data_IF_175165990022
#
_entry.id   IF_175165990022
#
_cell.length_a   1.000
_cell.length_b   1.000
_cell.length_c   1.000
_cell.angle_alpha   90.00
_cell.angle_beta   90.00
_cell.angle_gamma   90.00
#
_symmetry.space_group_name_H-M   'P 1'
#
loop_
_entity.id
_entity.type
_entity.pdbx_description
1 polymer ?
#
# COMPACT_ATOMS: atom_id res chain seq x y z
N UNK A 1 -19.77 -6.13 36.40
CA UNK A 1 -19.42 -6.40 35.33
C UNK A 1 -17.92 -7.59 35.38
N UNK A 2 -17.97 -9.08 35.08
CA UNK A 2 -16.69 -9.63 35.44
C UNK A 2 -15.69 -9.26 35.05
N UNK A 3 -14.67 -9.89 34.94
CA UNK A 3 -13.01 -9.40 34.72
C UNK A 3 -13.33 -9.90 33.18
N UNK A 4 -13.86 -11.27 32.91
CA UNK A 4 -14.38 -12.05 32.00
C UNK A 4 -15.25 -11.25 30.64
N UNK A 5 -15.97 -11.39 31.08
CA UNK A 5 -17.30 -10.19 30.61
C UNK A 5 -16.71 -8.91 30.03
N UNK A 6 -15.81 -8.21 30.76
CA UNK A 6 -14.72 -7.14 29.55
C UNK A 6 -14.02 -8.01 28.52
N UNK A 7 -13.15 -8.72 29.02
CA UNK A 7 -12.15 -9.41 27.77
C UNK A 7 -13.45 -9.92 26.58
N UNK A 8 -13.86 -10.55 26.81
CA UNK A 8 -14.39 -11.19 25.94
C UNK A 8 -15.42 -10.03 25.20
N UNK A 9 -15.75 -9.08 25.25
CA UNK A 9 -16.44 -8.25 24.49
C UNK A 9 -15.28 -7.29 23.99
N UNK A 10 -14.22 -6.78 24.55
CA UNK A 10 -12.61 -6.41 23.41
C UNK A 10 -12.35 -7.27 22.51
N UNK A 11 -12.14 -8.50 22.91
CA UNK A 11 -12.63 -9.36 21.65
C UNK A 11 -13.24 -9.64 20.27
N UNK A 12 -14.94 -9.59 21.10
CA UNK A 12 -15.27 -9.59 19.87
C UNK A 12 -15.42 -8.20 18.85
N UNK A 13 -14.90 -6.75 19.71
CA UNK A 13 -14.83 -5.47 19.13
C UNK A 13 -13.46 -5.71 18.11
N UNK A 14 -12.44 -6.23 18.69
CA UNK A 14 -11.43 -6.27 17.64
C UNK A 14 -11.68 -7.64 16.86
N UNK A 15 -12.63 -8.56 16.95
CA UNK A 15 -13.13 -9.27 15.41
C UNK A 15 -13.65 -8.02 14.86
N UNK A 16 -14.83 -7.48 15.04
CA UNK A 16 -15.26 -6.68 14.46
C UNK A 16 -14.62 -5.71 13.10
N UNK A 17 -13.43 -5.13 14.16
CA UNK A 17 -12.48 -3.93 13.92
C UNK A 17 -11.58 -4.82 12.20
N UNK A 18 -10.97 -6.08 12.65
CA UNK A 18 -10.41 -6.66 12.03
C UNK A 18 -11.13 -6.86 10.67
N UNK A 19 -12.22 -7.77 11.20
CA UNK A 19 -13.05 -7.74 9.53
C UNK A 19 -13.57 -6.56 9.30
N UNK A 20 -13.35 -5.53 9.60
CA UNK A 20 -14.08 -4.40 8.31
C UNK A 20 -12.87 -3.67 7.52
N UNK A 21 -11.02 -4.41 8.39
CA UNK A 21 -10.15 -3.72 7.79
C UNK A 21 -9.51 -4.57 6.64
N UNK A 22 -10.08 -6.18 6.90
CA UNK A 22 -10.18 -7.19 5.83
C UNK A 22 -10.87 -6.61 4.51
N UNK A 23 -11.93 -6.52 4.62
CA UNK A 23 -13.07 -6.53 3.88
C UNK A 23 -12.88 -5.22 2.59
N UNK A 24 -11.96 -3.71 4.16
CA UNK A 24 -11.52 -2.68 3.29
C UNK A 24 -10.15 -2.69 2.29
N UNK A 25 -9.50 -3.71 2.98
CA UNK A 25 -8.23 -4.44 1.80
C UNK A 25 -8.62 -5.29 0.58
N UNK A 26 -9.87 -5.80 0.97
CA UNK A 26 -9.99 -6.56 -0.44
C UNK A 26 -10.90 -5.69 -1.05
N UNK A 27 -11.92 -4.70 -1.36
CA UNK A 27 -12.31 -3.95 -1.70
C UNK A 27 -11.15 -3.27 -2.89
N UNK A 28 -9.79 -3.11 -2.01
CA UNK A 28 -8.76 -2.16 -2.96
C UNK A 28 -8.17 -2.90 -3.70
N UNK A 29 -7.82 -4.42 -3.84
CA UNK A 29 -7.16 -5.62 -4.71
C UNK A 29 -8.69 -5.42 -5.77
N UNK A 30 -9.68 -5.79 -5.31
CA UNK A 30 -10.98 -5.38 -5.99
C UNK A 30 -11.04 -4.12 -7.23
N UNK A 31 -10.85 -3.07 -6.77
CA UNK A 31 -11.00 -2.14 -7.62
C UNK A 31 -9.52 -1.99 -8.39
N UNK A 32 -8.18 -2.19 -7.98
CA UNK A 32 -7.23 -2.63 -9.06
C UNK A 32 -7.23 -3.39 -10.09
N UNK A 33 -7.61 -4.48 -9.47
CA UNK A 33 -8.47 -5.47 -10.59
C UNK A 33 -9.31 -5.05 -11.96
N UNK A 34 -10.48 -4.29 -11.31
CA UNK A 34 -11.01 -4.00 -11.94
C UNK A 34 -10.32 -2.67 -13.28
N UNK A 35 -9.80 -2.08 -12.79
CA UNK A 35 -8.69 -1.16 -13.61
C UNK A 35 -8.48 -1.77 -14.64
N UNK A 36 -7.51 -2.39 -13.84
CA UNK A 36 -6.31 -3.43 -14.99
C UNK A 36 -6.71 -4.18 -15.47
N UNK A 37 -8.09 -4.99 -15.54
CA UNK A 37 -9.13 -5.31 -16.66
C UNK A 37 -9.61 -4.16 -17.88
N UNK A 38 -10.45 -2.84 -17.72
CA UNK A 38 -10.36 -2.21 -18.35
C UNK A 38 -9.70 -1.63 -19.02
N UNK A 39 -8.08 -1.11 -18.52
CA UNK A 39 -7.25 -0.45 -18.91
C UNK A 39 -6.20 -1.90 -20.07
N UNK A 40 -6.65 -2.60 -19.84
CA UNK A 40 -5.92 -4.03 -20.79
C UNK A 40 -7.31 -4.02 -21.69
N UNK A 41 -8.66 -3.93 -21.60
CA UNK A 41 -9.49 -3.95 -22.77
C UNK A 41 -9.35 -2.86 -23.92
N UNK A 42 -9.34 -1.25 -23.62
CA UNK A 42 -8.58 -0.19 -24.29
C UNK A 42 -7.72 -0.23 -24.84
N UNK A 43 -6.57 -0.68 -24.37
CA UNK A 43 -5.30 -0.57 -25.09
C UNK A 43 -4.99 -2.05 -26.13
N UNK A 44 -5.68 -3.15 -25.65
CA UNK A 44 -5.70 -3.96 -27.14
C UNK A 44 -7.31 -3.58 -28.56
N UNK A 45 -8.01 -2.66 -27.98
CA UNK A 45 -8.75 -2.39 -28.90
C UNK A 45 -8.35 -1.33 -29.72
N UNK A 46 -7.02 -0.53 -29.07
CA UNK A 46 -6.65 0.76 -29.84
C UNK A 46 -5.53 -0.16 -30.74
N UNK A 47 -4.76 -1.63 -30.42
CA UNK A 47 -3.95 -1.99 -31.47
C UNK A 47 -4.86 -2.60 -33.12
N UNK A 48 -6.21 -3.46 -32.36
CA UNK A 48 -6.82 -3.94 -33.66
C UNK A 48 -7.60 -2.85 -34.73
N UNK A 49 -7.63 -1.76 -34.28
CA UNK A 49 -8.28 -0.98 -35.01
C UNK A 49 -7.75 0.25 -35.82
N UNK A 50 -6.51 0.09 -36.44
CA UNK A 50 -6.10 1.05 -36.93
C UNK A 50 -6.78 0.84 -39.13
N UNK A 51 -7.90 1.30 -38.76
CA UNK A 51 -8.74 1.51 -39.58
C UNK A 51 -9.09 3.31 -39.47
N UNK A 52 -9.02 3.69 -40.70
CA UNK A 52 -9.38 5.49 -41.26
C UNK A 52 -10.55 6.01 -40.74
N UNK A 53 -10.09 6.78 -39.73
CA UNK A 53 -11.38 7.25 -39.23
C UNK A 53 -12.42 8.20 -39.88
N UNK A 54 -13.53 7.44 -39.42
CA UNK A 54 -14.69 8.44 -40.24
C UNK A 54 -15.49 8.64 -38.84
N UNK A 55 -15.05 10.27 -39.07
CA UNK A 55 -15.62 10.70 -37.69
C UNK A 55 -17.21 10.99 -37.53
N UNK A 56 -17.72 10.11 -36.31
CA UNK A 56 -19.33 10.02 -35.80
C UNK A 56 -18.31 10.01 -34.49
N UNK A 57 -18.42 11.24 -34.17
CA UNK A 57 -19.29 11.82 -32.26
C UNK A 57 -17.22 12.12 -31.46
N UNK A 58 -17.95 12.57 -30.23
CA UNK A 58 -17.36 13.17 -29.12
C UNK A 58 -16.22 11.99 -28.94
N UNK A 59 -16.00 10.83 -29.04
CA UNK A 59 -14.96 9.58 -28.78
C UNK A 59 -13.95 9.69 -29.78
N UNK A 60 -12.98 10.98 -29.46
CA UNK A 60 -11.44 11.12 -30.54
C UNK A 60 -10.81 10.46 -29.26
N UNK A 61 -10.16 9.88 -30.09
CA UNK A 61 -8.48 9.84 -29.27
C UNK A 61 -8.17 10.15 -28.12
N UNK A 62 -8.45 11.58 -28.37
CA UNK A 62 -7.81 12.44 -26.99
C UNK A 62 -9.37 12.51 -26.17
N UNK A 63 -10.50 12.01 -26.41
CA UNK A 63 -11.66 11.74 -25.46
C UNK A 63 -11.47 10.86 -24.59
N UNK A 64 -10.77 9.82 -24.93
CA UNK A 64 -10.90 8.11 -24.48
C UNK A 64 -9.42 8.53 -23.29
N UNK A 65 -8.49 8.84 -24.10
CA UNK A 65 -7.13 9.48 -23.47
C UNK A 65 -7.69 9.85 -22.19
N UNK A 66 -8.37 11.49 -22.41
CA UNK A 66 -8.69 12.27 -21.08
C UNK A 66 -9.48 11.43 -20.34
N UNK A 67 -10.75 11.10 -20.58
CA UNK A 67 -11.35 9.67 -19.52
C UNK A 67 -10.48 8.67 -18.78
N UNK A 68 -9.35 8.26 -19.55
CA UNK A 68 -8.55 7.77 -19.04
C UNK A 68 -7.77 7.71 -17.80
N UNK A 69 -7.14 9.33 -17.88
CA UNK A 69 -6.55 9.94 -17.43
C UNK A 69 -7.57 10.24 -16.04
N UNK A 70 -8.62 10.61 -16.57
CA UNK A 70 -9.62 11.27 -15.30
C UNK A 70 -10.13 9.94 -14.37
N UNK A 71 -9.94 8.50 -14.90
CA UNK A 71 -10.31 7.78 -14.14
C UNK A 71 -9.39 7.15 -13.28
N UNK A 72 -7.95 7.32 -13.49
CA UNK A 72 -6.80 6.96 -13.22
C UNK A 72 -6.41 8.01 -11.88
N UNK A 73 -6.71 9.53 -12.05
CA UNK A 73 -6.49 10.17 -10.92
C UNK A 73 -7.58 9.73 -9.44
N UNK A 74 -8.79 9.96 -10.41
CA UNK A 74 -9.89 9.42 -9.73
C UNK A 74 -9.44 8.11 -8.42
N UNK A 75 -9.10 7.24 -9.35
CA UNK A 75 -8.58 5.51 -8.81
C UNK A 75 -7.42 6.42 -7.70
N UNK A 76 -5.90 6.70 -7.89
CA UNK A 76 -5.27 7.32 -7.18
C UNK A 76 -5.81 7.98 -5.93
N UNK A 77 -6.61 8.70 -6.26
CA UNK A 77 -6.95 9.75 -4.94
C UNK A 77 -7.66 9.04 -3.92
N UNK A 78 -8.67 7.90 -4.81
CA UNK A 78 -9.48 6.99 -3.96
C UNK A 78 -8.31 5.93 -2.63
N UNK A 79 -7.32 5.80 -3.87
CA UNK A 79 -6.27 4.76 -2.99
C UNK A 79 -5.85 5.32 -2.01
N UNK A 80 -4.87 6.66 -2.27
CA UNK A 80 -4.60 7.69 -0.80
C UNK A 80 -5.88 7.73 0.21
N UNK A 81 -6.90 7.97 -0.05
CA UNK A 81 -7.64 8.54 0.94
C UNK A 81 -8.21 7.02 1.44
N UNK A 82 -8.09 5.90 0.81
CA UNK A 82 -8.16 4.49 1.93
C UNK A 82 -7.01 4.42 2.56
N UNK A 83 -6.11 4.80 1.99
CA UNK A 83 -4.61 4.69 2.43
C UNK A 83 -4.79 5.11 3.67
N UNK A 84 -5.25 6.57 4.35
CA UNK A 84 -5.26 7.06 5.12
C UNK A 84 -6.23 6.48 6.20
N UNK A 85 -6.93 6.01 5.80
CA UNK A 85 -8.42 5.46 6.81
C UNK A 85 -7.76 3.94 7.27
N UNK A 86 -6.80 3.46 6.61
CA UNK A 86 -6.51 2.46 7.35
C UNK A 86 -5.63 2.34 7.87
N UNK A 87 -4.73 3.34 7.99
CA UNK A 87 -3.70 4.09 8.93
C UNK A 87 -4.30 4.34 10.06
N UNK A 88 -5.46 4.76 10.21
CA UNK A 88 -6.25 5.49 11.41
C UNK A 88 -6.95 4.18 12.08
N UNK A 89 -7.55 3.53 11.15
CA UNK A 89 -7.93 2.11 11.63
C UNK A 89 -7.22 1.18 12.35
N UNK A 90 -5.78 0.98 12.32
CA UNK A 90 -5.01 0.30 12.94
C UNK A 90 -3.86 0.89 13.91
N UNK A 91 -3.96 2.05 14.24
CA UNK A 91 -3.74 2.94 15.35
C UNK A 91 -4.73 2.29 16.08
N UNK A 92 -5.99 2.27 16.16
CA UNK A 92 -6.56 2.17 16.84
C UNK A 92 -6.51 1.06 17.61
N UNK A 93 -6.42 0.12 16.41
CA UNK A 93 -5.98 -1.68 16.70
C UNK A 93 -5.19 -2.10 17.82
N UNK A 94 -4.35 -1.63 17.21
CA UNK A 94 -3.01 -1.23 18.20
C UNK A 94 -2.93 -1.03 19.99
N UNK A 95 -3.66 0.37 19.84
CA UNK A 95 -4.66 0.42 21.24
C UNK A 95 -5.52 0.03 22.07
N UNK A 96 -6.63 -1.16 21.57
CA UNK A 96 -7.43 -2.07 21.69
C UNK A 96 -5.96 -3.10 22.01
N UNK A 97 -5.36 -3.57 21.00
CA UNK A 97 -4.26 -4.86 21.62
C UNK A 97 -3.77 -4.34 22.54
N UNK A 98 -2.99 -3.31 23.12
CA UNK A 98 -2.48 -3.08 24.37
C UNK A 98 -3.24 -2.90 25.35
N UNK A 99 -4.38 -2.01 25.53
CA UNK A 99 -5.65 -2.44 26.39
C UNK A 99 -5.80 -3.50 26.93
N UNK A 100 -6.11 -4.84 25.63
CA UNK A 100 -6.35 -6.40 26.22
C UNK A 100 -5.36 -7.02 26.90
N UNK A 101 -4.06 -6.50 26.76
CA UNK A 101 -3.20 -7.21 26.88
C UNK A 101 -2.11 -6.87 28.54
N UNK A 102 -2.77 -5.19 28.12
CA UNK A 102 -2.64 -4.60 29.90
C UNK A 102 -4.05 -5.56 31.28
N UNK A 103 -4.91 -5.98 30.66
CA UNK A 103 -6.11 -6.56 31.45
C UNK A 103 -5.39 -7.92 31.36
N UNK A 104 -4.75 -8.70 30.95
CA UNK A 104 -4.43 -10.17 30.27
C UNK A 104 -3.62 -10.10 31.32
N UNK A 105 -2.29 -9.12 31.62
CA UNK A 105 -1.40 -9.62 32.54
C UNK A 105 -0.24 -9.96 31.18
N UNK A 106 -0.26 -10.48 30.83
CA UNK A 106 0.27 -11.13 29.19
C UNK A 106 0.27 -10.50 27.99
N UNK A 107 1.51 -10.55 27.07
CA UNK A 107 1.41 -10.07 25.56
C UNK A 107 0.99 -11.39 24.64
N UNK A 108 -0.74 -11.26 24.83
CA UNK A 108 -1.17 -12.46 24.01
C UNK A 108 -1.47 -12.06 22.69
N UNK A 109 -1.57 -10.69 22.03
CA UNK A 109 -1.69 -10.47 20.81
C UNK A 109 -0.48 -10.01 20.55
N UNK A 110 0.05 -10.21 19.43
CA UNK A 110 1.27 -9.64 19.07
C UNK A 110 1.17 -8.76 17.34
N UNK A 111 0.12 -9.48 16.43
CA UNK A 111 -0.16 -9.57 15.41
C UNK A 111 -0.06 -8.24 14.66
N UNK A 112 -0.47 -7.06 14.99
CA UNK A 112 -0.09 -5.92 14.33
C UNK A 112 0.70 -5.11 14.86
N UNK A 113 1.51 -4.97 15.66
CA UNK A 113 2.78 -4.92 16.47
C UNK A 113 3.88 -5.33 14.83
N UNK A 114 3.64 -7.24 14.48
CA UNK A 114 4.33 -7.37 13.73
C UNK A 114 3.75 -7.04 12.08
N UNK A 115 3.18 -6.65 11.86
CA UNK A 115 2.49 -6.53 10.67
C UNK A 115 2.46 -5.37 10.41
N UNK A 116 2.87 -4.34 11.26
CA UNK A 116 3.53 -2.59 10.94
C UNK A 116 5.01 -3.00 10.28
N UNK A 117 5.82 -3.08 11.48
CA UNK A 117 7.65 -3.99 10.99
C UNK A 117 7.59 -4.58 9.77
N UNK A 118 6.38 -5.25 9.20
CA UNK A 118 6.27 -6.13 7.67
C UNK A 118 6.10 -4.63 6.69
N UNK A 119 5.26 -4.02 7.06
CA UNK A 119 4.56 -3.15 6.31
C UNK A 119 5.92 -2.08 5.34
N UNK A 120 6.41 -1.58 6.89
CA UNK A 120 7.57 -0.46 6.87
C UNK A 120 8.63 -1.28 6.22
N UNK A 121 8.95 -2.69 6.10
CA UNK A 121 10.36 -3.25 5.26
C UNK A 121 9.88 -3.30 3.99
N UNK A 122 8.21 -3.85 3.87
CA UNK A 122 7.89 -3.68 2.34
C UNK A 122 8.08 -2.79 1.43
N UNK A 123 7.55 -1.30 1.95
CA UNK A 123 7.61 -0.23 1.47
C UNK A 123 9.65 0.53 1.09
N UNK A 124 10.22 0.13 2.31
CA UNK A 124 11.87 0.54 2.15
C UNK A 124 12.30 -0.31 0.85
N UNK A 125 11.76 -1.82 0.95
CA UNK A 125 12.28 -2.71 -0.40
C UNK A 125 11.66 -2.08 -1.63
N UNK A 126 11.01 -1.25 -1.66
CA UNK A 126 10.39 -0.67 -2.46
C UNK A 126 11.13 0.67 -3.16
N UNK A 127 11.16 0.97 -2.11
CA UNK A 127 12.19 2.13 -2.72
C UNK A 127 13.41 2.20 -2.22
N UNK A 128 14.36 0.91 -2.07
CA UNK A 128 15.48 0.66 -2.48
C UNK A 128 15.46 -0.14 -3.93
N UNK A 129 14.83 -0.51 -4.18
CA UNK A 129 14.42 -1.32 -5.80
C UNK A 129 14.20 -0.19 -6.97
N UNK A 130 14.00 1.06 -6.55
CA UNK A 130 13.53 2.23 -7.32
C UNK A 130 14.27 3.07 -7.38
N UNK A 131 15.95 3.19 -6.30
CA UNK A 131 16.95 3.62 -6.27
C UNK A 131 18.30 3.05 -6.62
N UNK A 132 18.39 2.05 -7.88
CA UNK A 132 19.54 1.55 -7.98
C UNK A 132 20.90 2.11 -8.18
N UNK A 133 21.13 2.67 -7.26
CA UNK A 133 21.92 4.07 -8.07
C UNK A 133 23.17 4.85 -6.46
N UNK A 134 22.57 4.61 -5.00
CA UNK A 134 22.90 5.15 -3.97
C UNK A 134 23.98 4.76 -3.00
N UNK A 135 24.81 3.33 -3.79
CA UNK A 135 26.01 3.02 -3.62
C UNK A 135 26.72 3.81 -3.99
N UNK A 136 27.35 4.97 -3.11
CA UNK A 136 28.86 5.65 -2.89
C UNK A 136 29.97 4.66 -3.10
N UNK A 137 30.58 4.45 -4.07
CA UNK A 137 31.93 3.82 -4.19
C UNK A 137 32.64 4.06 -3.12
N UNK A 138 33.33 3.27 -2.67
CA UNK A 138 34.46 2.80 -1.70
C UNK A 138 35.73 3.13 -2.56
N UNK A 139 35.53 4.56 -2.88
CA UNK A 139 37.17 4.51 -3.78
C UNK A 139 37.30 5.72 -3.27
N UNK A 140 38.40 5.53 -2.02
CA UNK A 140 39.52 6.12 -1.66
C UNK A 140 39.70 5.69 -0.61
N UNK A 141 40.61 4.51 -0.53
CA UNK A 141 41.49 4.25 0.45
C UNK A 141 42.73 5.53 0.21
N UNK A 142 42.94 6.24 0.95
CA UNK A 142 44.18 7.14 1.07
C UNK A 142 45.68 6.32 1.09
N UNK A 143 46.85 6.54 0.19
CA UNK A 143 47.92 5.37 -0.09
C UNK A 143 48.73 5.25 1.05
N UNK A 144 49.57 4.64 1.41
CA UNK A 144 50.48 4.63 2.41
C UNK A 144 51.55 5.33 2.18
N UNK A 145 52.20 6.14 3.23
CA UNK A 145 53.29 7.16 2.80
C UNK A 145 54.74 5.99 2.88
N UNK A 146 55.13 6.02 1.66
CA UNK A 146 56.29 6.18 1.03
C UNK A 146 57.05 6.41 2.11
N UNK A 147 58.14 5.34 2.70
CA UNK A 147 59.05 5.57 3.53
C UNK A 147 60.23 6.00 3.03
N UNK A 148 60.88 7.56 3.44
CA UNK A 148 61.86 8.28 3.28
C UNK A 148 63.40 7.74 3.89
N UNK A 149 64.48 6.80 3.39
CA UNK A 149 65.59 6.27 4.01
C UNK A 149 66.01 7.82 4.13
N UNK A 150 66.69 8.52 5.63
CA UNK A 150 67.88 8.84 5.71
C UNK A 150 68.38 9.21 7.01
#
# INVERSE_FOLDING_TARGET
>A
MDAKDRVDLLLEEYRAMRSEIESRISARFTLVGYVAALGTYAFFETETNRLPSVHLGPWTFEGRTALFAAAALALLFLWLRFGTLIRRCSHQLVELEQRINALAGEELLTWETRQVLGQRNLFHKIYDLIQPGARLSPTARPAPPRGRRR
#
